data_IF_280139753662
#
_entry.id   IF_280139753662
#
_cell.length_a   1.000
_cell.length_b   1.000
_cell.length_c   1.000
_cell.angle_alpha   90.00
_cell.angle_beta   90.00
_cell.angle_gamma   90.00
#
_symmetry.space_group_name_H-M   'P 1'
#
loop_
_entity.id
_entity.type
_entity.pdbx_description
1 polymer ?
#
# COMPACT_ATOMS: atom_id res chain seq x y z
N UNK A 1 24.41 -42.05 -5.05
CA UNK A 1 24.37 -41.28 -4.25
C UNK A 1 22.81 -40.51 -4.86
N UNK A 2 21.77 -40.44 -4.37
CA UNK A 2 20.49 -40.56 -5.03
C UNK A 2 20.17 -38.52 -3.85
N UNK A 3 20.56 -38.08 -4.59
CA UNK A 3 20.33 -36.21 -3.76
C UNK A 3 18.68 -36.14 -3.77
N UNK A 4 18.12 -36.14 -2.37
CA UNK A 4 16.79 -36.19 -1.94
C UNK A 4 16.91 -34.66 -2.05
N UNK A 5 16.10 -34.52 -3.25
CA UNK A 5 14.96 -32.88 -3.25
C UNK A 5 14.34 -32.79 -2.13
N UNK A 6 14.16 -31.55 -1.52
CA UNK A 6 13.38 -31.23 -0.36
C UNK A 6 11.53 -31.46 -1.08
N UNK A 7 10.70 -31.50 -0.10
CA UNK A 7 9.20 -31.73 -0.52
C UNK A 7 8.24 -30.41 -0.82
N UNK A 8 7.94 -30.22 -1.91
CA UNK A 8 7.33 -28.65 -3.06
C UNK A 8 6.23 -29.32 -1.82
N UNK A 9 5.53 -28.16 -0.96
CA UNK A 9 4.92 -27.80 -0.36
C UNK A 9 3.98 -27.12 -0.52
N UNK A 10 2.76 -27.82 -0.84
CA UNK A 10 1.47 -27.29 -1.86
C UNK A 10 0.35 -26.69 -1.00
N UNK A 11 0.46 -25.22 -0.84
CA UNK A 11 -0.33 -24.33 0.35
C UNK A 11 -1.82 -24.42 -0.82
N UNK A 12 -2.72 -24.94 -0.55
CA UNK A 12 -4.17 -24.88 -1.39
C UNK A 12 -5.06 -23.66 -0.25
N UNK A 13 -4.94 -23.12 -0.56
CA UNK A 13 -6.06 -21.98 -0.47
C UNK A 13 -7.34 -21.99 -0.83
N UNK A 14 -8.64 -22.11 -0.48
CA UNK A 14 -9.98 -22.50 -0.42
C UNK A 14 -10.83 -21.45 -0.39
N UNK A 15 -10.98 -20.30 -1.15
CA UNK A 15 -11.51 -19.47 -1.36
C UNK A 15 -12.95 -19.54 -1.65
N UNK A 16 -13.97 -19.98 -1.06
CA UNK A 16 -15.27 -20.10 -0.96
C UNK A 16 -16.23 -18.45 -1.80
N UNK A 17 -16.26 -18.93 -3.00
CA UNK A 17 -17.31 -17.75 -3.59
C UNK A 17 -18.59 -17.85 -3.03
N UNK A 18 -19.06 -17.27 -2.30
CA UNK A 18 -20.97 -17.27 -1.80
C UNK A 18 -21.46 -16.60 -3.54
N UNK A 19 -21.80 -17.44 -4.06
CA UNK A 19 -22.85 -16.57 -5.22
C UNK A 19 -24.12 -17.16 -4.99
N UNK A 20 -25.47 -16.39 -4.88
CA UNK A 20 -26.37 -16.28 -5.34
C UNK A 20 -27.18 -17.34 -6.03
N UNK A 21 -28.13 -18.24 -5.04
CA UNK A 21 -28.68 -19.56 -5.32
C UNK A 21 -29.86 -19.23 -6.14
N UNK A 22 -29.82 -19.10 -7.52
CA UNK A 22 -31.17 -19.86 -8.62
C UNK A 22 -31.65 -20.62 -8.49
N UNK A 23 -32.38 -21.35 -8.20
CA UNK A 23 -32.95 -22.56 -8.51
C UNK A 23 -32.43 -23.17 -9.94
N UNK A 24 -32.29 -25.02 -9.37
CA UNK A 24 -32.40 -25.91 -10.08
C UNK A 24 -31.42 -26.42 -11.67
N UNK A 25 -30.95 -27.66 -11.02
CA UNK A 25 -29.79 -28.43 -11.98
C UNK A 25 -28.86 -27.99 -12.61
N UNK A 26 -27.39 -28.01 -12.22
CA UNK A 26 -26.63 -28.22 -12.47
C UNK A 26 -25.65 -28.29 -11.24
N UNK A 27 -25.16 -29.78 -10.99
CA UNK A 27 -24.35 -30.04 -10.33
C UNK A 27 -23.23 -30.84 -10.70
N UNK A 28 -22.39 -29.25 -11.53
CA UNK A 28 -20.85 -30.28 -12.11
C UNK A 28 -20.04 -28.60 -12.72
N UNK A 29 -20.21 -27.96 -11.28
CA UNK A 29 -19.08 -26.52 -11.28
C UNK A 29 -18.28 -27.30 -10.77
N UNK A 30 -17.04 -27.65 -10.99
CA UNK A 30 -15.70 -28.31 -10.89
C UNK A 30 -14.97 -26.75 -10.14
N UNK A 31 -14.80 -26.62 -9.05
CA UNK A 31 -13.88 -25.06 -8.26
C UNK A 31 -12.65 -25.75 -8.86
N UNK A 32 -12.32 -25.68 -9.88
CA UNK A 32 -10.66 -25.24 -10.68
C UNK A 32 -9.93 -24.81 -9.35
N UNK A 33 -9.31 -25.28 -9.00
CA UNK A 33 -8.63 -24.59 -7.54
C UNK A 33 -6.93 -24.42 -8.52
N UNK A 34 -6.68 -22.67 -8.09
CA UNK A 34 -5.94 -22.42 -8.81
C UNK A 34 -4.59 -22.51 -8.35
N UNK A 35 -3.75 -23.58 -8.69
CA UNK A 35 -2.27 -23.46 -8.20
C UNK A 35 -1.29 -22.41 -8.41
N UNK A 36 -1.12 -20.87 -8.09
CA UNK A 36 -0.31 -20.33 -8.06
C UNK A 36 0.87 -21.49 -7.57
N UNK A 37 1.59 -21.11 -8.72
CA UNK A 37 3.55 -20.96 -8.26
C UNK A 37 4.06 -20.54 -7.50
N UNK A 38 4.40 -20.03 -6.36
CA UNK A 38 5.16 -19.31 -5.25
C UNK A 38 6.83 -19.22 -5.39
N UNK A 39 6.89 -20.29 -5.84
CA UNK A 39 8.23 -21.10 -5.62
C UNK A 39 8.74 -21.22 -4.64
N UNK A 40 10.29 -22.16 -4.56
CA UNK A 40 10.40 -22.51 -3.01
C UNK A 40 10.30 -21.56 -1.88
N UNK A 41 9.57 -21.92 -0.96
CA UNK A 41 9.69 -20.92 0.25
C UNK A 41 10.95 -21.06 1.29
N UNK A 42 11.58 -19.84 1.36
CA UNK A 42 12.92 -20.11 1.95
C UNK A 42 12.49 -19.97 3.75
N UNK A 43 13.54 -20.88 4.32
CA UNK A 43 13.02 -20.78 6.00
C UNK A 43 14.60 -20.27 6.00
N UNK A 44 14.92 -19.01 5.80
CA UNK A 44 15.90 -18.13 6.63
C UNK A 44 16.11 -17.67 7.54
N UNK A 45 16.79 -17.25 8.75
CA UNK A 45 16.54 -16.13 9.62
C UNK A 45 16.90 -14.73 8.73
N UNK A 46 16.62 -13.71 9.35
CA UNK A 46 16.41 -12.43 8.77
C UNK A 46 17.72 -12.06 8.60
N UNK A 47 17.79 -11.54 7.42
CA UNK A 47 19.60 -11.37 7.10
C UNK A 47 19.54 -9.85 8.48
N UNK A 48 21.17 -9.85 8.40
CA UNK A 48 21.68 -8.50 9.26
C UNK A 48 20.83 -7.34 8.79
N UNK A 49 20.79 -7.16 7.31
CA UNK A 49 20.43 -6.02 7.13
C UNK A 49 18.88 -5.74 7.23
N UNK A 50 18.51 -6.88 7.62
CA UNK A 50 16.95 -6.86 7.89
C UNK A 50 16.70 -5.83 9.22
N UNK A 51 17.57 -4.90 10.11
CA UNK A 51 17.41 -4.40 11.54
C UNK A 51 16.70 -2.89 11.63
N UNK A 52 15.73 -2.99 11.91
CA UNK A 52 14.90 -1.98 11.87
C UNK A 52 15.36 -1.39 13.67
N UNK A 53 15.40 0.00 13.57
CA UNK A 53 15.56 0.95 14.84
C UNK A 53 14.32 0.55 15.85
N UNK A 54 14.48 0.25 17.26
CA UNK A 54 13.69 0.09 18.49
C UNK A 54 12.81 0.88 18.45
N UNK A 55 11.19 1.14 18.22
CA UNK A 55 10.50 2.06 18.29
C UNK A 55 10.95 3.06 20.12
N UNK A 56 11.49 3.97 20.53
CA UNK A 56 11.64 4.39 21.60
C UNK A 56 11.98 6.31 21.44
N UNK A 57 11.61 6.94 22.79
CA UNK A 57 11.79 8.15 22.44
C UNK A 57 10.38 9.36 22.56
N UNK A 58 10.68 10.29 23.23
CA UNK A 58 9.42 11.54 23.51
C UNK A 58 8.93 10.92 22.32
N UNK A 59 8.77 11.29 21.37
CA UNK A 59 8.23 12.00 19.92
C UNK A 59 7.26 10.58 19.58
N UNK A 60 7.95 9.51 19.97
CA UNK A 60 7.28 8.17 19.63
C UNK A 60 5.97 8.17 20.69
N UNK A 61 6.23 8.18 21.70
CA UNK A 61 5.30 7.76 22.96
C UNK A 61 4.48 9.16 22.69
N UNK A 62 4.79 10.20 22.40
CA UNK A 62 3.48 11.73 22.15
C UNK A 62 2.72 11.35 21.44
N UNK A 63 3.09 10.64 19.80
CA UNK A 63 2.62 10.64 18.76
C UNK A 63 1.53 9.54 19.29
N UNK A 64 2.07 8.12 19.47
CA UNK A 64 0.84 7.08 20.01
C UNK A 64 -0.08 7.42 20.93
N UNK A 65 0.08 8.91 22.46
CA UNK A 65 -0.89 9.29 22.99
C UNK A 65 -1.81 9.84 22.44
N UNK A 66 -0.97 10.75 21.29
CA UNK A 66 -2.20 11.82 20.80
C UNK A 66 -3.19 10.98 20.06
N UNK A 67 -2.86 9.80 19.13
CA UNK A 67 -3.67 8.89 17.82
C UNK A 67 -4.47 8.44 18.55
N UNK A 68 -4.48 8.16 19.47
CA UNK A 68 -5.26 7.25 20.90
C UNK A 68 -6.60 7.99 21.40
N UNK A 69 -6.10 9.24 21.87
CA UNK A 69 -6.47 10.25 22.34
C UNK A 69 -7.69 10.80 21.72
N UNK A 70 -7.88 10.96 20.11
CA UNK A 70 -8.35 11.53 19.47
C UNK A 70 -9.19 10.69 18.27
N UNK A 71 -9.04 9.33 19.12
CA UNK A 71 -9.71 7.94 18.45
C UNK A 71 -8.97 7.50 16.76
N UNK A 72 -7.86 8.06 16.38
CA UNK A 72 -7.38 8.06 15.05
C UNK A 72 -6.58 6.55 15.18
N UNK A 73 -6.90 5.75 14.03
CA UNK A 73 -5.98 4.78 13.34
C UNK A 73 -4.54 5.21 12.37
N UNK A 74 -3.32 4.24 13.34
CA UNK A 74 -2.20 4.25 11.84
C UNK A 74 -2.00 3.17 11.33
N UNK A 75 -1.68 3.24 10.07
CA UNK A 75 -0.91 1.87 9.88
C UNK A 75 0.63 1.64 9.99
N UNK A 76 1.10 2.27 10.90
CA UNK A 76 2.25 2.48 11.21
C UNK A 76 2.52 1.11 12.34
N UNK A 77 0.75 1.00 13.01
CA UNK A 77 0.66 0.05 14.26
C UNK A 77 -0.14 -0.89 13.46
N UNK A 78 -0.85 -0.73 12.59
CA UNK A 78 -2.06 -1.93 12.19
C UNK A 78 -1.52 -2.70 11.20
N UNK A 79 -0.10 -2.41 10.32
CA UNK A 79 0.70 -2.90 9.24
C UNK A 79 2.11 -3.53 10.71
N UNK A 80 1.81 -3.25 11.53
CA UNK A 80 3.58 -3.91 12.48
C UNK A 80 4.83 -2.96 11.77
N UNK A 81 4.60 -1.55 10.85
CA UNK A 81 5.84 -1.28 10.12
C UNK A 81 7.16 -1.38 11.13
N UNK A 82 8.08 -1.77 10.03
CA UNK A 82 9.56 -1.78 11.21
C UNK A 82 10.31 -0.65 11.54
N UNK A 83 9.63 0.29 10.49
CA UNK A 83 10.01 1.70 10.29
C UNK A 83 9.48 2.69 11.82
N UNK A 84 8.39 2.40 12.33
CA UNK A 84 7.64 3.43 13.19
C UNK A 84 8.14 3.78 14.18
N UNK A 85 9.69 3.49 14.75
CA UNK A 85 10.46 4.28 15.41
C UNK A 85 11.41 5.13 15.28
N UNK A 86 11.62 5.05 13.38
CA UNK A 86 12.45 6.07 12.98
C UNK A 86 11.56 7.13 11.97
N UNK A 87 10.66 6.67 11.90
CA UNK A 87 8.96 7.82 11.53
C UNK A 87 8.75 8.38 12.36
N UNK A 88 8.28 8.17 13.18
CA UNK A 88 7.95 8.70 14.22
C UNK A 88 8.79 9.62 15.32
N UNK A 89 9.98 9.01 15.00
CA UNK A 89 10.74 10.35 15.97
C UNK A 89 10.94 11.31 14.91
N UNK A 90 10.97 11.01 13.37
CA UNK A 90 10.86 12.69 12.42
C UNK A 90 9.52 12.78 12.21
N UNK A 91 8.54 13.04 13.28
CA UNK A 91 7.36 13.81 13.04
C UNK A 91 6.64 13.14 11.92
N UNK A 92 7.02 11.82 11.49
CA UNK A 92 6.11 11.25 9.87
C UNK A 92 5.12 10.01 10.47
N UNK A 93 4.01 10.44 9.97
CA UNK A 93 3.09 9.35 11.01
C UNK A 93 2.38 9.11 9.29
N UNK A 94 1.54 7.83 8.94
CA UNK A 94 0.55 7.37 8.42
C UNK A 94 -0.94 7.08 8.90
N UNK A 95 -1.83 8.10 8.87
CA UNK A 95 -3.41 7.91 9.80
C UNK A 95 -4.01 7.09 8.45
N UNK A 96 -4.55 5.79 9.14
CA UNK A 96 -5.83 5.42 8.43
C UNK A 96 -7.21 5.83 8.72
N UNK A 97 -7.28 6.56 7.74
CA UNK A 97 -9.02 6.85 7.46
C UNK A 97 -10.15 5.44 7.50
N UNK A 98 -11.44 5.86 7.39
CA UNK A 98 -12.41 5.40 7.81
C UNK A 98 -12.35 3.85 8.62
N UNK A 99 -11.98 3.74 9.97
CA UNK A 99 -11.93 2.94 10.97
C UNK A 99 -10.63 1.77 9.87
N UNK A 100 -10.61 0.46 11.11
CA UNK A 100 -9.49 -0.33 11.44
C UNK A 100 -9.84 -1.59 10.56
N UNK A 101 -11.12 -1.79 9.82
CA UNK A 101 -11.28 -3.09 9.43
C UNK A 101 -12.12 -2.92 7.78
N UNK A 102 -11.34 -3.80 7.00
CA UNK A 102 -11.04 -3.50 5.72
C UNK A 102 -12.15 -4.54 5.17
N UNK A 103 -13.18 -4.31 4.04
CA UNK A 103 -13.57 -5.32 3.14
C UNK A 103 -12.98 -6.28 2.23
N UNK A 104 -11.61 -6.17 2.38
CA UNK A 104 -11.35 -6.62 1.33
C UNK A 104 -10.29 -7.55 1.84
N UNK A 105 -8.92 -8.91 1.19
CA UNK A 105 -8.47 -9.97 1.83
C UNK A 105 -7.17 -9.98 1.38
N UNK A 106 -6.45 -8.77 1.47
CA UNK A 106 -5.10 -9.12 0.68
C UNK A 106 -4.43 -10.04 1.54
N UNK A 107 -3.23 -10.62 0.78
CA UNK A 107 -3.15 -12.01 1.19
C UNK A 107 -1.89 -11.27 2.01
N UNK A 108 -1.22 -9.93 1.96
CA UNK A 108 0.26 -9.87 2.74
C UNK A 108 -0.02 -8.55 3.62
N UNK A 109 -1.83 -8.33 3.92
CA UNK A 109 -2.04 -7.03 5.02
C UNK A 109 -2.59 -7.38 6.15
N UNK A 110 -1.83 -6.86 7.08
CA UNK A 110 -2.67 -7.41 8.84
C UNK A 110 -4.16 -6.54 9.22
N UNK A 111 -4.09 -5.85 8.86
CA UNK A 111 -5.33 -5.10 8.86
C UNK A 111 -6.21 -6.17 8.77
N UNK A 112 -7.55 -6.14 9.98
CA UNK A 112 -8.52 -6.89 10.03
C UNK A 112 -9.37 -6.91 9.16
N UNK A 113 -10.23 -7.67 8.73
CA UNK A 113 -11.18 -8.06 7.55
C UNK A 113 -12.44 -8.43 8.01
N UNK A 114 -13.87 -7.62 7.88
CA UNK A 114 -14.78 -7.90 7.84
C UNK A 114 -15.75 -6.77 7.39
N UNK A 115 -16.70 -6.69 8.03
CA UNK A 115 -17.59 -5.60 8.16
C UNK A 115 -17.40 -4.64 8.83
N UNK A 116 -16.97 -2.82 8.10
CA UNK A 116 -16.66 -2.12 8.63
C UNK A 116 -17.70 -1.40 9.81
N UNK A 117 -17.71 -0.69 10.55
CA UNK A 117 -18.73 0.29 11.47
C UNK A 117 -19.01 1.26 10.15
N UNK A 118 -19.82 1.99 10.43
CA UNK A 118 -20.21 3.20 9.87
C UNK A 118 -19.31 4.38 9.62
N UNK A 119 -19.39 5.13 8.43
CA UNK A 119 -18.59 5.88 8.53
C UNK A 119 -18.37 7.72 9.38
N UNK A 120 -17.62 7.62 10.04
CA UNK A 120 -17.14 8.83 11.26
C UNK A 120 -16.67 9.84 9.97
N UNK A 121 -17.78 10.77 9.88
CA UNK A 121 -17.32 12.02 9.23
C UNK A 121 -17.14 13.26 10.03
N UNK A 122 -16.39 13.40 11.43
CA UNK A 122 -15.47 13.42 12.05
C UNK A 122 -14.47 13.64 12.01
N UNK A 123 -13.88 12.11 11.39
CA UNK A 123 -12.69 11.48 11.55
C UNK A 123 -11.86 12.93 10.42
N UNK A 124 -12.02 13.66 9.36
CA UNK A 124 -10.86 14.65 8.85
C UNK A 124 -10.66 15.39 9.64
N UNK A 125 -11.69 15.97 10.55
CA UNK A 125 -11.23 16.63 11.52
C UNK A 125 -10.14 16.46 12.65
N UNK A 126 -10.46 15.17 13.04
CA UNK A 126 -9.36 14.93 14.18
C UNK A 126 -8.09 14.74 13.27
N UNK A 127 -8.11 13.90 12.43
CA UNK A 127 -7.24 13.86 11.29
C UNK A 127 -6.12 15.43 11.54
N UNK A 128 -6.72 16.61 11.40
CA UNK A 128 -6.47 17.38 10.76
C UNK A 128 -5.51 18.22 11.76
N UNK A 129 -6.33 18.07 13.18
CA UNK A 129 -5.68 18.43 14.52
C UNK A 129 -4.63 17.89 15.19
N UNK A 130 -4.11 16.28 14.42
CA UNK A 130 -3.16 15.90 14.78
C UNK A 130 -2.65 16.21 13.67
N UNK A 131 -2.36 16.49 12.64
CA UNK A 131 -1.22 16.83 11.39
C UNK A 131 -0.38 18.29 12.43
N UNK A 132 -1.70 19.48 12.91
CA UNK A 132 -1.47 20.64 13.69
C UNK A 132 -0.29 20.24 14.95
N UNK A 133 -1.18 19.38 15.90
CA UNK A 133 -0.64 19.04 17.07
C UNK A 133 1.07 18.56 16.71
N UNK A 134 1.26 17.75 15.61
CA UNK A 134 2.39 17.05 15.82
C UNK A 134 3.26 18.30 14.81
N UNK A 135 2.82 19.30 14.64
CA UNK A 135 3.78 19.88 13.68
C UNK A 135 4.07 19.31 12.35
N UNK A 136 3.44 18.36 11.48
CA UNK A 136 3.72 17.80 10.00
C UNK A 136 4.25 18.61 9.61
N UNK A 137 5.12 18.38 8.18
CA UNK A 137 5.38 19.06 7.28
C UNK A 137 4.92 18.50 5.84
N UNK A 138 4.69 17.35 6.14
CA UNK A 138 4.25 16.07 5.31
C UNK A 138 3.47 15.66 6.13
N UNK A 139 1.70 14.91 5.50
CA UNK A 139 1.26 14.19 6.11
C UNK A 139 0.59 13.02 5.24
N UNK A 140 1.12 11.50 5.43
CA UNK A 140 0.72 10.70 4.59
C UNK A 140 -0.83 10.46 5.13
N UNK A 141 -1.79 10.01 4.33
CA UNK A 141 -3.38 9.17 4.49
C UNK A 141 -3.61 8.50 3.77
N UNK A 142 -4.09 7.28 4.17
CA UNK A 142 -3.99 5.96 4.06
C UNK A 142 -6.08 5.46 4.20
N UNK A 143 -6.37 4.69 3.43
CA UNK A 143 -7.44 4.04 4.07
C UNK A 143 -8.00 2.73 4.49
N UNK A 144 -8.63 2.00 4.85
CA UNK A 144 -9.33 0.57 4.55
C UNK A 144 -10.03 0.49 3.55
N UNK A 145 -9.79 -0.69 2.50
CA UNK A 145 -11.15 -0.60 1.39
C UNK A 145 -12.79 -0.57 2.19
N UNK A 146 -13.47 0.50 1.30
CA UNK A 146 -15.06 0.26 1.07
C UNK A 146 -15.68 -0.04 0.81
N UNK A 147 -15.55 -0.88 0.03
CA UNK A 147 -16.15 -1.43 -1.50
C UNK A 147 -17.67 -1.66 -1.11
N UNK A 148 -18.03 -1.70 0.57
CA UNK A 148 -19.35 -1.25 0.71
C UNK A 148 -20.18 0.31 0.49
N UNK A 149 -19.15 1.27 0.30
CA UNK A 149 -19.58 2.87 0.13
C UNK A 149 -18.28 3.34 -0.60
N UNK A 150 -18.40 3.25 -2.27
CA UNK A 150 -17.35 3.59 -2.81
C UNK A 150 -17.55 5.41 -3.35
N UNK A 151 -18.25 6.18 -2.63
CA UNK A 151 -18.36 7.53 -2.91
C UNK A 151 -17.93 8.08 -1.27
N UNK A 152 -18.29 7.31 -0.12
CA UNK A 152 -18.22 8.10 1.12
C UNK A 152 -16.74 8.07 1.57
N UNK A 153 -15.93 6.64 1.10
CA UNK A 153 -14.52 6.87 1.33
C UNK A 153 -14.14 7.93 0.47
N UNK A 154 -14.18 8.63 -0.39
CA UNK A 154 -13.59 9.11 -1.56
C UNK A 154 -13.63 10.74 -0.65
N UNK A 155 -14.96 10.99 0.27
CA UNK A 155 -15.34 12.31 0.24
C UNK A 155 -14.14 12.59 1.51
N UNK A 156 -14.78 11.28 2.43
CA UNK A 156 -13.72 11.68 3.66
C UNK A 156 -11.95 11.45 3.10
N UNK A 157 -11.40 11.23 1.93
CA UNK A 157 -10.24 11.64 2.08
C UNK A 157 -10.42 12.87 1.85
N UNK A 158 -10.96 13.56 0.35
CA UNK A 158 -11.13 15.19 0.30
C UNK A 158 -11.54 15.89 0.87
N UNK A 159 -12.16 16.03 2.40
CA UNK A 159 -12.72 16.51 3.63
C UNK A 159 -11.54 16.30 4.38
N UNK A 160 -10.06 15.30 4.13
CA UNK A 160 -9.10 15.57 5.15
C UNK A 160 -8.23 15.85 4.55
N UNK A 161 -8.17 16.23 3.46
CA UNK A 161 -7.10 17.23 2.50
C UNK A 161 -7.30 18.31 2.95
N UNK A 162 -8.99 18.90 2.87
CA UNK A 162 -8.75 20.37 2.96
C UNK A 162 -8.51 20.70 4.68
N UNK A 163 -9.15 20.18 5.55
CA UNK A 163 -9.53 20.31 6.71
C UNK A 163 -8.01 20.37 6.93
N UNK A 164 -6.83 19.80 6.73
CA UNK A 164 -5.59 19.91 6.75
C UNK A 164 -4.89 21.04 6.30
N UNK A 165 -5.26 21.17 5.17
CA UNK A 165 -5.10 22.53 4.64
C UNK A 165 -5.46 23.83 5.17
N UNK A 166 -6.74 24.06 5.23
CA UNK A 166 -7.05 24.70 6.31
C UNK A 166 -6.30 25.63 7.69
N UNK A 167 -5.96 24.01 8.64
CA UNK A 167 -5.44 24.52 9.58
C UNK A 167 -3.86 24.12 9.51
N UNK A 168 -3.09 23.85 8.54
CA UNK A 168 -1.84 24.11 7.88
C UNK A 168 -1.36 23.89 7.16
N UNK A 169 -1.59 24.87 6.23
CA UNK A 169 -1.28 25.23 4.90
C UNK A 169 -0.09 24.71 4.27
N UNK A 170 0.58 25.12 5.16
CA UNK A 170 2.08 24.51 4.73
C UNK A 170 2.19 23.16 4.87
N UNK A 171 1.45 22.38 4.95
CA UNK A 171 1.45 20.75 4.95
C UNK A 171 1.20 20.37 3.73
N UNK A 172 2.08 19.13 3.09
CA UNK A 172 1.76 18.72 2.17
C UNK A 172 0.75 17.32 2.39
N UNK A 173 0.03 16.84 1.70
CA UNK A 173 -0.77 16.10 1.86
C UNK A 173 -0.99 14.73 0.64
N UNK A 174 -0.22 13.43 1.26
CA UNK A 174 -0.23 12.73 0.30
C UNK A 174 -0.96 11.79 0.71
N UNK A 175 -1.77 10.94 -0.48
CA UNK A 175 -3.02 10.06 -0.13
C UNK A 175 -2.94 8.83 -1.21
N UNK A 176 -2.43 7.95 0.03
CA UNK A 176 -2.53 6.44 -0.66
C UNK A 176 -4.03 6.07 -0.46
N UNK A 177 -4.74 5.70 -1.82
CA UNK A 177 -5.76 5.32 -2.13
C UNK A 177 -6.44 4.00 -2.22
N UNK A 178 -7.67 3.44 -2.25
CA UNK A 178 -7.67 1.92 -3.25
C UNK A 178 -8.27 2.49 -4.48
N UNK A 179 -8.48 1.19 -4.93
CA UNK A 179 -8.78 1.40 -6.34
C UNK A 179 -10.57 2.03 -6.81
N UNK A 180 -11.04 2.19 -6.03
CA UNK A 180 -12.19 2.30 -5.94
C UNK A 180 -13.48 1.17 -6.95
N UNK A 181 -12.89 -0.14 -6.95
CA UNK A 181 -13.65 -0.68 -8.13
C UNK A 181 -13.17 -0.07 -9.41
N UNK A 182 -12.46 0.39 -9.93
CA UNK A 182 -12.40 1.52 -11.32
C UNK A 182 -13.46 2.07 -11.51
N UNK A 183 -14.29 2.78 -10.38
CA UNK A 183 -15.17 3.72 -10.49
C UNK A 183 -14.14 5.37 -10.68
N UNK A 184 -15.02 6.45 -11.62
CA UNK A 184 -14.22 7.33 -12.03
C UNK A 184 -14.45 8.33 -10.81
N UNK A 185 -15.73 8.74 -10.75
CA UNK A 185 -16.42 9.40 -9.83
C UNK A 185 -15.46 10.12 -8.12
N UNK A 186 -15.20 8.35 -7.55
CA UNK A 186 -14.44 8.56 -6.54
C UNK A 186 -13.01 9.29 -6.68
N UNK A 187 -12.16 8.88 -7.67
CA UNK A 187 -10.96 9.41 -8.04
C UNK A 187 -10.93 10.96 -8.25
N UNK A 188 -11.86 11.42 -9.07
CA UNK A 188 -12.47 13.01 -9.32
C UNK A 188 -11.95 13.81 -7.83
N UNK A 189 -13.03 13.25 -7.28
CA UNK A 189 -13.50 14.09 -5.46
C UNK A 189 -12.06 14.04 -5.29
N UNK A 190 -11.51 13.10 -5.41
CA UNK A 190 -9.65 13.04 -4.42
C UNK A 190 -8.95 14.41 -5.14
N UNK A 191 -8.97 14.27 -6.25
CA UNK A 191 -8.28 15.01 -7.51
C UNK A 191 -9.19 17.09 -7.43
N UNK A 192 -10.06 16.69 -6.97
CA UNK A 192 -10.77 18.12 -6.73
C UNK A 192 -10.03 18.78 -5.48
N UNK A 193 -9.72 18.34 -4.49
CA UNK A 193 -8.97 18.59 -3.13
C UNK A 193 -7.53 18.54 -3.10
N UNK A 194 -7.10 18.47 -4.50
CA UNK A 194 -5.55 18.77 -4.67
C UNK A 194 -4.73 17.92 -3.70
N UNK A 195 -4.68 17.00 -4.07
CA UNK A 195 -3.52 16.56 -2.92
C UNK A 195 -2.34 16.64 -3.55
N UNK A 196 -1.33 16.97 -2.68
CA UNK A 196 0.37 17.18 -3.64
C UNK A 196 1.11 15.73 -3.92
N UNK A 197 0.75 14.82 -3.41
CA UNK A 197 0.70 13.12 -4.33
C UNK A 197 -0.25 12.26 -4.28
N UNK A 198 -0.22 11.83 -5.43
CA UNK A 198 -1.70 10.62 -5.25
C UNK A 198 -1.11 9.79 -5.73
N UNK A 199 -0.64 8.85 -4.81
CA UNK A 199 -0.35 7.11 -4.57
C UNK A 199 -1.48 5.98 -4.71
N UNK A 200 -1.34 4.95 -5.34
CA UNK A 200 -1.89 4.08 -5.43
C UNK A 200 -0.85 2.74 -5.90
N UNK A 201 -0.46 1.81 -4.84
CA UNK A 201 0.29 0.63 -5.12
C UNK A 201 -0.28 0.04 -5.85
N UNK A 202 0.84 -0.63 -6.65
CA UNK A 202 0.35 -2.27 -7.63
C UNK A 202 0.89 -3.13 -6.73
N UNK A 203 1.81 -3.19 -5.86
CA UNK A 203 1.88 -3.85 -4.83
C UNK A 203 2.69 -5.21 -5.19
N UNK A 204 2.21 -6.47 -6.48
CA UNK A 204 2.96 -7.04 -7.26
C UNK A 204 3.06 -7.08 -8.43
N UNK A 205 3.62 -8.06 -9.20
CA UNK A 205 3.42 -8.59 -10.59
C UNK A 205 2.33 -9.19 -11.14
N UNK A 206 1.58 -8.97 -12.42
CA UNK A 206 0.10 -9.36 -13.16
C UNK A 206 -0.21 -10.88 -12.16
N UNK A 207 0.90 -11.73 -13.07
CA UNK A 207 1.07 -13.06 -12.30
C UNK A 207 0.53 -13.60 -10.97
N UNK A 208 0.92 -13.13 -9.99
CA UNK A 208 0.94 -12.77 -8.47
C UNK A 208 -0.36 -12.14 -8.04
N UNK A 209 -1.10 -11.27 -9.04
CA UNK A 209 -2.27 -10.32 -8.20
C UNK A 209 -3.55 -10.79 -7.75
N UNK A 210 -4.06 -11.79 -7.89
CA UNK A 210 -5.12 -13.08 -7.56
C UNK A 210 -4.72 -12.91 -5.76
N UNK A 211 -3.49 -13.65 -6.26
CA UNK A 211 -3.03 -14.58 -4.58
C UNK A 211 -2.98 -13.21 -3.44
N UNK A 212 -1.92 -11.81 -4.02
CA UNK A 212 -2.00 -10.64 -3.18
C UNK A 212 -2.58 -9.48 -3.61
N UNK A 213 -3.38 -9.40 -3.80
CA UNK A 213 -4.58 -8.64 -4.06
C UNK A 213 -5.94 -8.62 -4.43
N UNK A 214 -6.49 -9.94 -3.53
CA UNK A 214 -7.65 -10.47 -3.62
C UNK A 214 -8.59 -9.02 -3.78
N UNK A 215 -9.48 -9.15 -4.96
CA UNK A 215 -10.65 -8.22 -5.10
C UNK A 215 -9.98 -7.18 -6.13
N UNK A 216 -8.73 -7.07 -5.92
CA UNK A 216 -7.85 -5.80 -7.03
C UNK A 216 -8.05 -6.43 -8.63
N UNK A 217 -7.40 -5.29 -9.33
CA UNK A 217 -6.77 -6.16 -11.12
C UNK A 217 -6.04 -4.87 -11.29
N UNK A 218 -5.00 -5.57 -11.80
CA UNK A 218 -3.87 -5.23 -12.38
C UNK A 218 -4.05 -3.98 -13.42
N UNK A 219 -4.64 -3.93 -14.11
CA UNK A 219 -5.13 -2.91 -15.06
C UNK A 219 -5.94 -1.75 -14.90
N UNK A 220 -6.74 -2.29 -13.66
CA UNK A 220 -7.21 -1.17 -12.71
C UNK A 220 -6.59 0.08 -12.17
N UNK A 221 -5.41 -0.71 -11.56
CA UNK A 221 -4.47 0.00 -11.00
C UNK A 221 -3.33 1.34 -12.03
N UNK A 222 -3.22 0.71 -13.31
CA UNK A 222 -2.79 1.31 -14.28
C UNK A 222 -4.04 2.66 -14.62
N UNK A 223 -5.00 2.16 -15.04
CA UNK A 223 -5.96 3.01 -15.71
C UNK A 223 -6.55 3.72 -14.30
N UNK A 224 -6.37 3.95 -13.34
CA UNK A 224 -6.22 4.67 -12.08
C UNK A 224 -4.93 5.47 -12.05
N UNK A 225 -4.10 5.26 -12.16
CA UNK A 225 -2.60 6.32 -12.25
C UNK A 225 -2.59 6.67 -13.55
N UNK A 226 -3.35 6.87 -14.46
CA UNK A 226 -2.95 7.40 -16.16
C UNK A 226 -4.22 8.23 -15.91
N UNK A 227 -5.34 8.20 -15.29
CA UNK A 227 -6.43 9.10 -15.16
C UNK A 227 -6.39 9.62 -14.18
N UNK A 228 -5.78 9.59 -13.06
CA UNK A 228 -4.99 10.90 -12.37
C UNK A 228 -4.31 11.60 -13.08
N UNK A 229 -3.33 10.84 -14.29
CA UNK A 229 -2.15 11.96 -14.57
C UNK A 229 -2.92 12.77 -15.76
N UNK A 230 -3.47 12.38 -16.83
CA UNK A 230 -4.83 12.65 -17.33
C UNK A 230 -5.92 14.04 -17.30
N UNK A 231 -6.40 13.86 -15.40
CA UNK A 231 -7.31 15.10 -15.13
C UNK A 231 -6.29 15.68 -13.91
N UNK A 232 -5.30 15.89 -14.00
CA UNK A 232 -4.42 16.95 -13.19
C UNK A 232 -2.98 16.46 -13.48
N UNK A 233 -2.71 17.00 -14.36
CA UNK A 233 -1.08 16.66 -14.60
C UNK A 233 -0.51 17.47 -13.49
N UNK A 234 -0.28 18.36 -12.57
CA UNK A 234 -0.06 18.67 -11.58
C UNK A 234 0.58 18.09 -10.73
N UNK A 235 -0.75 17.03 -10.05
CA UNK A 235 -0.65 15.98 -9.40
C UNK A 235 0.41 15.16 -9.41
N UNK A 236 1.44 14.87 -8.58
CA UNK A 236 2.62 14.02 -8.74
C UNK A 236 2.08 12.62 -8.62
N UNK A 237 2.01 11.31 -8.96
CA UNK A 237 1.65 10.22 -8.85
C UNK A 237 3.10 9.28 -8.73
N UNK A 238 2.15 8.21 -7.46
CA UNK A 238 3.48 7.28 -7.33
C UNK A 238 2.47 5.60 -7.31
N UNK A 239 3.44 4.71 -7.11
CA UNK A 239 2.67 3.94 -6.95
C UNK A 239 4.02 2.81 -6.62
N UNK A 240 4.03 2.09 -5.62
CA UNK A 240 5.08 0.89 -5.03
C UNK A 240 4.80 -0.44 -5.33
N UNK A 241 5.67 -1.34 -5.02
CA UNK A 241 5.52 -2.99 -5.49
C UNK A 241 6.40 -3.68 -4.18
N UNK A 242 6.20 -4.62 -3.74
CA UNK A 242 6.73 -5.64 -2.67
C UNK A 242 7.68 -6.35 -3.66
N UNK A 243 9.01 -6.97 -3.00
CA UNK A 243 9.51 -7.86 -3.58
C UNK A 243 9.55 -9.18 -2.33
N UNK A 244 9.89 -10.32 -2.88
CA UNK A 244 10.07 -11.31 -2.09
C UNK A 244 8.75 -12.43 -2.19
N UNK A 245 7.96 -12.04 -2.95
CA UNK A 245 6.09 -12.65 -2.75
C UNK A 245 6.76 -14.21 -4.32
N UNK A 246 7.57 -14.12 -4.63
CA UNK A 246 7.60 -15.40 -6.02
C UNK A 246 7.82 -14.79 -7.04
N UNK A 247 7.59 -13.25 -7.50
CA UNK A 247 7.53 -12.41 -8.77
C UNK A 247 9.21 -12.63 -9.01
N UNK A 248 9.73 -12.87 -10.60
CA UNK A 248 10.68 -12.61 -11.07
C UNK A 248 10.86 -11.32 -11.64
N UNK A 249 12.41 -11.33 -12.00
CA UNK A 249 13.06 -9.31 -12.08
C UNK A 249 12.44 -9.32 -13.34
N UNK A 250 12.07 -10.17 -14.77
CA UNK A 250 11.36 -9.38 -15.92
C UNK A 250 9.94 -9.31 -15.69
N UNK A 251 9.27 -10.03 -15.22
CA UNK A 251 7.86 -9.34 -14.70
C UNK A 251 8.12 -8.06 -13.74
N UNK A 252 9.10 -7.86 -13.05
CA UNK A 252 8.62 -6.64 -12.14
C UNK A 252 9.87 -5.10 -13.07
N UNK A 253 10.34 -5.53 -14.44
CA UNK A 253 10.78 -5.06 -15.44
C UNK A 253 9.50 -4.70 -15.92
N UNK A 254 8.56 -5.31 -16.88
CA UNK A 254 7.42 -5.22 -17.11
C UNK A 254 6.27 -4.23 -16.08
N UNK A 255 6.05 -4.25 -14.83
CA UNK A 255 5.61 -3.48 -14.10
C UNK A 255 6.19 -2.15 -14.29
N UNK A 256 7.29 -1.98 -13.86
CA UNK A 256 8.01 -0.41 -14.03
C UNK A 256 7.64 -0.05 -15.16
N UNK A 257 8.07 -0.78 -16.76
CA UNK A 257 7.63 -0.02 -17.28
C UNK A 257 6.63 0.04 -17.93
N UNK A 258 5.29 -1.03 -17.33
CA UNK A 258 3.87 -0.11 -17.88
C UNK A 258 3.25 0.44 -16.92
N UNK A 259 4.08 0.99 -15.38
CA UNK A 259 3.67 2.42 -14.71
C UNK A 259 4.32 3.66 -15.32
N UNK A 260 5.60 3.55 -16.10
CA UNK A 260 5.95 4.47 -16.54
C UNK A 260 5.80 5.04 -17.91
N UNK A 261 5.19 3.96 -18.56
CA UNK A 261 4.72 4.71 -19.80
C UNK A 261 3.15 5.40 -19.63
N UNK A 262 2.49 5.05 -18.42
CA UNK A 262 1.26 5.98 -17.71
C UNK A 262 1.78 7.05 -17.13
N UNK A 263 2.87 7.61 -16.99
CA UNK A 263 3.61 9.10 -16.19
C UNK A 263 3.24 8.91 -14.83
N UNK A 264 4.34 7.41 -13.89
CA UNK A 264 4.09 7.93 -12.94
C UNK A 264 5.69 8.27 -12.38
N UNK A 265 5.34 9.38 -11.29
CA UNK A 265 6.54 10.15 -11.30
C UNK A 265 7.25 9.67 -10.23
N UNK A 266 6.72 8.55 -9.12
CA UNK A 266 7.70 8.22 -8.17
C UNK A 266 6.96 6.87 -8.40
N UNK A 267 8.17 5.84 -7.68
CA UNK A 267 8.05 3.93 -7.75
C UNK A 267 8.78 4.19 -6.28
N UNK A 268 8.36 3.25 -5.28
CA UNK A 268 8.76 2.67 -4.13
C UNK A 268 8.80 1.36 -4.44
N UNK A 269 10.04 0.65 -3.75
CA UNK A 269 10.68 -1.08 -4.30
C UNK A 269 11.19 -1.29 -2.42
N UNK A 270 9.80 -2.07 -2.01
CA UNK A 270 10.19 -2.33 -0.76
C UNK A 270 10.67 -4.24 -0.61
N UNK A 271 10.92 -4.71 0.55
CA UNK A 271 10.99 -5.89 0.97
C UNK A 271 9.20 -6.54 1.48
N UNK A 272 8.51 -7.45 1.11
CA UNK A 272 7.95 -7.96 1.72
C UNK A 272 8.33 -8.72 2.60
N UNK A 273 7.68 -8.05 4.13
CA UNK A 273 7.84 -8.92 5.64
C UNK A 273 6.39 -9.43 5.94
N UNK A 274 6.61 -11.16 6.00
CA UNK A 274 5.12 -11.64 6.30
C UNK A 274 4.99 -11.11 7.81
N UNK A 275 3.44 -10.59 7.47
CA UNK A 275 3.31 -9.90 9.05
C UNK A 275 2.90 -11.43 10.35
N UNK A 276 2.22 -12.38 9.64
CA UNK A 276 1.78 -13.74 10.53
C UNK A 276 2.12 -15.13 9.92
N UNK A 277 2.07 -16.28 10.65
CA UNK A 277 1.87 -17.10 9.49
C UNK A 277 0.56 -17.45 8.33
N UNK A 278 -0.79 -16.95 9.07
CA UNK A 278 -1.42 -16.86 8.38
C UNK A 278 -1.67 -15.45 6.80
N UNK A 279 -0.40 -15.23 6.46
CA UNK A 279 -0.36 -14.04 5.57
C UNK A 279 0.31 -14.97 4.31
N UNK A 280 0.89 -14.55 3.09
CA UNK A 280 1.01 -15.28 1.92
C UNK A 280 2.77 -15.31 2.31
N UNK A 281 3.30 -16.91 2.63
CA UNK A 281 4.65 -16.91 2.60
C UNK A 281 5.73 -16.18 1.37
N UNK A 282 6.51 -15.56 2.59
CA UNK A 282 7.94 -14.94 1.68
C UNK A 282 8.60 -16.15 1.10
N UNK A 283 8.89 -15.69 -0.24
CA UNK A 283 10.07 -16.81 -1.06
C UNK A 283 11.43 -16.57 -0.89
N UNK A 284 11.98 -15.31 -0.95
CA UNK A 284 13.44 -15.04 -0.27
C UNK A 284 13.18 -13.33 0.19
N UNK A 285 14.55 -13.19 0.70
CA UNK A 285 14.82 -11.79 0.67
C UNK A 285 15.75 -11.22 -0.02
N UNK A 286 15.80 -10.17 -0.71
CA UNK A 286 16.63 -9.42 -2.06
C UNK A 286 17.67 -8.96 -1.15
N UNK A 287 18.92 -8.80 -1.57
CA UNK A 287 19.85 -8.43 -0.58
C UNK A 287 20.06 -6.88 -1.00
N UNK A 288 20.41 -5.97 -0.67
CA UNK A 288 20.85 -4.51 -0.60
C UNK A 288 21.30 -4.16 -2.22
N UNK A 289 22.31 -4.86 -2.70
CA UNK A 289 22.84 -4.73 -4.02
C UNK A 289 21.29 -4.71 -5.13
N UNK A 290 20.89 -5.81 -4.91
CA UNK A 290 19.67 -6.25 -5.81
C UNK A 290 18.41 -4.74 -5.38
N UNK A 291 18.76 -4.07 -4.53
CA UNK A 291 17.86 -3.22 -4.29
C UNK A 291 18.38 -1.76 -4.92
N UNK A 292 19.86 -2.04 -4.81
CA UNK A 292 20.36 -1.17 -6.33
C UNK A 292 20.01 -1.25 -7.37
N UNK A 293 20.20 -2.49 -7.82
CA UNK A 293 20.19 -2.78 -8.86
C UNK A 293 18.81 -2.71 -9.42
N UNK A 294 17.65 -2.90 -8.67
CA UNK A 294 16.08 -2.76 -9.32
C UNK A 294 15.87 -1.21 -9.35
N UNK A 295 16.64 -0.48 -8.22
CA UNK A 295 16.50 0.92 -8.49
C UNK A 295 16.89 1.74 -10.15
N UNK A 296 18.01 1.43 -10.18
CA UNK A 296 18.79 1.43 -11.76
C UNK A 296 18.18 1.03 -12.56
N UNK A 297 17.47 -0.02 -12.87
CA UNK A 297 16.80 -0.88 -14.23
C UNK A 297 15.33 -0.02 -14.03
N UNK A 298 14.69 0.31 -12.99
CA UNK A 298 13.41 1.35 -12.94
C UNK A 298 14.05 2.83 -13.40
N UNK A 299 14.86 3.52 -12.87
CA UNK A 299 14.60 4.61 -13.32
C UNK A 299 15.27 5.35 -14.97
N UNK A 300 15.22 3.99 -15.78
CA UNK A 300 15.49 3.93 -17.13
C UNK A 300 13.84 3.98 -17.97
N UNK A 301 12.78 3.80 -16.86
CA UNK A 301 11.47 3.81 -17.37
C UNK A 301 10.88 5.58 -17.19
N UNK A 302 11.51 6.12 -16.79
CA UNK A 302 11.31 7.54 -16.65
C UNK A 302 10.55 7.99 -15.67
N UNK A 303 10.51 7.65 -14.50
CA UNK A 303 10.73 7.83 -12.90
C UNK A 303 11.26 9.18 -12.71
N UNK A 304 10.84 10.06 -12.36
CA UNK A 304 11.63 10.99 -11.38
C UNK A 304 12.25 11.00 -10.07
N UNK A 305 11.48 9.89 -9.60
CA UNK A 305 12.25 9.42 -8.40
C UNK A 305 11.86 7.75 -8.13
N UNK A 306 12.93 7.22 -8.06
CA UNK A 306 12.69 5.53 -7.30
C UNK A 306 13.41 5.62 -5.56
N UNK A 307 12.67 5.00 -4.86
CA UNK A 307 13.15 4.59 -3.49
C UNK A 307 13.13 3.30 -3.32
N UNK A 308 14.01 2.52 -3.51
CA UNK A 308 14.06 1.28 -3.33
C UNK A 308 15.17 0.28 -1.94
N UNK A 309 14.90 -0.07 -0.71
CA UNK A 309 15.36 -1.08 0.17
C UNK A 309 14.56 -1.67 0.90
N UNK A 310 15.67 -2.47 1.50
CA UNK A 310 14.67 -3.50 2.25
C UNK A 310 13.51 -3.20 3.19
N UNK A 311 13.60 -2.32 3.70
CA UNK A 311 12.98 -1.14 4.87
C UNK A 311 12.39 -0.35 4.46
N UNK A 312 12.20 0.37 2.77
CA UNK A 312 11.52 0.85 1.94
C UNK A 312 9.67 0.58 2.12
N UNK A 313 8.95 1.68 2.11
CA UNK A 313 7.47 1.76 2.76
C UNK A 313 6.93 2.68 1.90
N UNK A 314 5.68 2.44 1.23
CA UNK A 314 5.45 4.05 0.62
C UNK A 314 5.21 4.94 1.19
N UNK A 315 5.40 5.43 2.46
CA UNK A 315 5.23 6.45 3.54
C UNK A 315 6.38 6.50 3.86
N UNK A 316 7.61 5.88 3.36
CA UNK A 316 9.12 5.89 3.78
C UNK A 316 9.90 7.26 3.10
N UNK A 317 10.19 8.01 3.76
CA UNK A 317 10.77 9.35 3.74
C UNK A 317 9.81 9.73 2.56
N UNK A 318 8.67 9.72 2.44
CA UNK A 318 8.05 10.65 1.63
C UNK A 318 7.65 11.67 1.16
N UNK A 319 8.36 12.42 2.44
CA UNK A 319 8.68 14.40 2.00
C UNK A 319 9.89 14.75 0.71
N UNK A 320 11.26 13.56 1.34
CA UNK A 320 12.07 13.84 0.48
C UNK A 320 11.82 13.42 -1.50
N UNK A 321 10.86 12.15 -1.34
CA UNK A 321 10.57 11.65 -2.26
C UNK A 321 9.87 12.69 -2.86
N UNK A 322 8.76 13.32 -2.71
CA UNK A 322 7.98 14.51 -3.42
C UNK A 322 9.12 15.87 -3.29
N UNK A 323 10.20 16.21 -2.71
CA UNK A 323 10.52 16.92 -3.33
C UNK A 323 11.54 17.07 -4.32
N UNK A 324 12.09 15.67 -4.41
CA UNK A 324 13.15 15.21 -5.67
C UNK A 324 12.00 15.22 -7.04
N UNK A 325 10.89 14.69 -6.75
CA UNK A 325 9.71 14.79 -7.63
C UNK A 325 9.37 16.29 -8.03
N UNK A 326 9.28 17.32 -7.68
CA UNK A 326 8.59 18.45 -7.98
C UNK A 326 9.51 19.19 -8.32
N UNK A 327 10.83 18.84 -8.12
CA UNK A 327 12.32 19.63 -9.22
C UNK A 327 12.72 20.90 -7.60
N UNK A 328 12.75 20.13 -6.34
CA UNK A 328 12.48 21.45 -5.08
C UNK A 328 14.09 20.34 -4.81
#
# INVERSE_FOLDING_TARGET
MRGDQPPICKIVHIVRQKGLIKSSNDMSASSQLIQIDLGPIVRSPKPAWLKAKAPVGDNFHNLKKLARGLGLHTVCESAQCPNIGECWHHHTATFMLLGDICTRRCGFCAVPKGRPQPIDWDEPRRVAEAVATLGLRHAVVTSVNRDDDNVGGARIFAETIRQIRELVPECRVEVLIPDFQGLERPLRIILEAKPNVLNHNTETVPRLYRAVRSGARYHRTLDLLENAKKWDPATVTKSGVMVGIGEQTNELLEVFRDLGERGVDILTIGQYLRPSKDHLPMTRYYSPAEFVALKEEALKFGFRHVESGPLVRSSYHAHEQADVAAGR
#
